data_IF_489852883345
#
_entry.id   IF_489852883345
#
_cell.length_a   1.000
_cell.length_b   1.000
_cell.length_c   1.000
_cell.angle_alpha   90.00
_cell.angle_beta   90.00
_cell.angle_gamma   90.00
#
_symmetry.space_group_name_H-M   'P 1'
#
loop_
_entity.id
_entity.type
_entity.pdbx_description
1 polymer ?
#
# COMPACT_ATOMS: atom_id res chain seq x y z
N UNK A 1 3.12 14.18 29.88
CA UNK A 1 3.55 12.95 28.37
C UNK A 1 3.51 13.70 27.51
N UNK A 2 4.57 13.92 26.51
CA UNK A 2 4.77 14.80 25.31
C UNK A 2 3.95 14.64 24.10
N UNK A 3 2.64 14.45 23.52
CA UNK A 3 1.78 14.06 22.50
C UNK A 3 1.91 14.30 21.10
N UNK A 4 2.38 13.30 20.54
CA UNK A 4 3.03 13.48 19.05
C UNK A 4 1.72 13.31 17.99
N UNK A 5 1.63 14.68 17.48
CA UNK A 5 0.96 14.84 16.33
C UNK A 5 1.16 14.70 15.41
N UNK A 6 0.73 14.76 14.13
CA UNK A 6 0.73 15.29 12.84
C UNK A 6 1.91 15.72 11.94
N UNK A 7 2.53 16.66 12.92
CA UNK A 7 3.51 17.49 12.74
C UNK A 7 4.46 17.26 12.88
N UNK A 8 4.83 16.10 13.54
CA UNK A 8 6.45 15.34 14.29
C UNK A 8 6.62 14.29 14.06
N UNK A 9 5.79 13.58 12.53
CA UNK A 9 5.94 12.44 11.91
C UNK A 9 7.28 11.95 11.64
N UNK A 10 7.77 13.08 10.97
CA UNK A 10 8.81 13.37 10.25
C UNK A 10 10.64 13.59 11.28
N UNK A 11 10.16 13.86 12.67
CA UNK A 11 11.01 13.55 13.49
C UNK A 11 11.84 12.36 13.85
N UNK A 12 12.97 12.40 14.02
CA UNK A 12 13.91 11.46 14.62
C UNK A 12 13.34 10.92 16.21
N UNK A 13 12.76 9.41 16.21
CA UNK A 13 12.47 8.35 17.08
C UNK A 13 13.01 9.22 18.25
N UNK A 14 14.64 9.75 18.51
CA UNK A 14 15.58 10.11 19.86
C UNK A 14 14.83 11.19 20.33
N UNK A 15 13.67 12.40 19.69
CA UNK A 15 13.03 13.46 20.84
C UNK A 15 11.92 13.17 21.61
N UNK A 16 11.47 11.88 21.56
CA UNK A 16 10.43 11.41 21.70
C UNK A 16 10.82 9.69 23.11
N UNK A 17 11.83 9.62 23.27
CA UNK A 17 11.89 8.71 24.16
C UNK A 17 11.66 8.64 25.56
N UNK A 18 10.95 7.68 25.54
CA UNK A 18 10.71 7.31 27.20
C UNK A 18 12.02 6.78 27.67
N UNK A 19 12.91 6.93 28.89
CA UNK A 19 13.75 6.09 29.45
C UNK A 19 13.18 5.26 30.67
N UNK A 20 11.93 5.40 30.95
CA UNK A 20 11.22 4.84 32.45
C UNK A 20 10.61 3.37 31.82
N UNK A 21 11.12 2.51 31.79
CA UNK A 21 11.12 1.12 31.24
C UNK A 21 11.78 0.26 31.97
N UNK A 22 11.36 -1.09 32.65
CA UNK A 22 11.69 -1.97 33.35
C UNK A 22 13.14 -2.77 32.36
N UNK A 23 13.81 -2.43 32.65
CA UNK A 23 15.24 -3.35 32.62
C UNK A 23 15.54 -4.83 33.61
N UNK A 24 15.84 -5.91 33.45
CA UNK A 24 16.22 -6.46 33.94
C UNK A 24 17.53 -7.58 33.16
N UNK A 25 18.65 -8.35 33.86
CA UNK A 25 19.86 -9.04 33.36
C UNK A 25 19.45 -10.55 33.10
N UNK A 26 19.85 -10.88 32.26
CA UNK A 26 19.77 -12.09 31.85
C UNK A 26 19.55 -13.18 32.49
N UNK A 27 21.00 -13.48 33.96
CA UNK A 27 21.56 -14.23 34.96
C UNK A 27 20.23 -13.53 36.09
N UNK A 28 19.85 -12.94 36.12
CA UNK A 28 18.77 -12.67 37.02
C UNK A 28 17.82 -14.34 37.26
N UNK A 29 16.82 -14.36 38.72
CA UNK A 29 16.06 -15.29 38.17
C UNK A 29 14.59 -14.85 38.65
N UNK A 30 13.77 -15.80 38.10
CA UNK A 30 11.98 -15.39 38.21
C UNK A 30 11.57 -14.71 39.38
N UNK A 31 12.23 -15.20 40.34
CA UNK A 31 11.69 -14.19 41.53
C UNK A 31 12.58 -13.41 41.99
N UNK A 32 13.87 -12.59 41.59
CA UNK A 32 14.38 -11.69 42.06
C UNK A 32 13.81 -11.01 41.00
N UNK A 33 13.32 -10.74 39.53
CA UNK A 33 12.63 -10.24 38.67
C UNK A 33 11.14 -9.63 39.44
N UNK A 34 10.58 -10.82 40.00
CA UNK A 34 9.04 -10.51 40.81
C UNK A 34 9.33 -9.44 41.79
N UNK A 35 10.38 -9.63 42.73
CA UNK A 35 10.94 -9.33 43.49
C UNK A 35 10.87 -7.51 43.40
N UNK A 36 11.89 -6.99 42.00
CA UNK A 36 11.92 -6.10 41.88
C UNK A 36 10.89 -5.24 41.29
N UNK A 37 10.10 -5.69 40.72
CA UNK A 37 8.99 -5.72 40.14
C UNK A 37 7.91 -4.95 41.63
N UNK A 38 7.89 -5.79 42.52
CA UNK A 38 6.90 -5.24 44.02
C UNK A 38 7.64 -4.35 44.19
N UNK A 39 8.46 -3.39 44.18
CA UNK A 39 9.12 -2.60 44.31
C UNK A 39 9.02 -1.35 44.09
N UNK A 40 8.65 -1.21 42.87
CA UNK A 40 8.50 -0.12 41.56
C UNK A 40 6.64 0.25 41.78
N UNK A 41 6.63 1.16 41.52
CA UNK A 41 4.81 1.95 41.53
C UNK A 41 4.58 1.99 40.55
N UNK A 42 4.17 0.92 40.03
CA UNK A 42 3.36 0.03 38.77
C UNK A 42 1.91 1.15 38.36
N UNK A 43 1.48 1.92 38.99
CA UNK A 43 -0.04 2.89 39.01
C UNK A 43 0.15 3.52 37.57
N UNK A 44 -0.58 3.16 36.44
CA UNK A 44 -0.95 3.62 35.16
C UNK A 44 0.32 3.36 34.00
N UNK A 45 1.06 2.36 33.48
CA UNK A 45 1.89 1.73 32.73
C UNK A 45 1.60 0.53 32.45
N UNK A 46 2.15 0.95 31.10
CA UNK A 46 2.25 -0.48 30.26
C UNK A 46 3.60 -1.06 30.53
N UNK A 47 3.37 -2.56 30.96
CA UNK A 47 5.10 -2.80 31.38
C UNK A 47 5.43 -4.15 29.81
N UNK A 48 6.34 -3.74 29.31
CA UNK A 48 7.29 -4.56 28.58
C UNK A 48 8.73 -4.92 29.67
N UNK A 49 8.99 -5.75 29.92
CA UNK A 49 10.16 -6.43 30.75
C UNK A 49 11.08 -6.88 29.63
N UNK A 50 12.30 -5.55 29.64
CA UNK A 50 13.58 -5.81 28.80
C UNK A 50 14.41 -6.96 29.36
N UNK A 51 15.45 -7.60 28.75
CA UNK A 51 15.80 -8.41 29.05
C UNK A 51 17.15 -7.74 28.36
N UNK A 52 18.15 -7.37 29.70
CA UNK A 52 19.61 -7.00 28.62
C UNK A 52 20.72 -7.99 29.35
N UNK A 53 21.62 -8.15 28.15
CA UNK A 53 23.11 -8.88 28.54
C UNK A 53 24.26 -7.90 29.32
N UNK A 54 25.10 -8.42 29.71
CA UNK A 54 26.28 -7.90 30.18
C UNK A 54 26.94 -6.36 29.68
N UNK A 55 26.47 -6.37 28.30
CA UNK A 55 26.84 -5.05 27.79
C UNK A 55 25.73 -4.41 27.36
N UNK A 56 24.53 -4.27 27.91
CA UNK A 56 23.49 -3.59 28.18
C UNK A 56 22.76 -3.82 26.93
N UNK A 57 23.26 -5.00 26.04
CA UNK A 57 22.54 -4.93 24.80
C UNK A 57 21.20 -5.58 25.12
N UNK A 58 20.18 -5.49 24.08
CA UNK A 58 18.83 -6.01 24.71
C UNK A 58 18.86 -7.60 23.55
N UNK A 59 19.07 -8.24 24.35
CA UNK A 59 18.77 -9.69 24.00
C UNK A 59 17.14 -10.67 24.21
N UNK A 60 16.23 -10.36 25.19
CA UNK A 60 14.98 -10.84 25.25
C UNK A 60 13.80 -9.94 25.60
N UNK A 61 12.67 -10.50 25.60
CA UNK A 61 11.65 -9.69 26.57
C UNK A 61 10.58 -10.44 26.96
N UNK A 62 10.34 -10.27 28.08
CA UNK A 62 9.58 -11.09 28.94
C UNK A 62 7.95 -10.98 29.08
N UNK A 63 7.06 -11.26 28.50
CA UNK A 63 5.63 -10.96 29.62
C UNK A 63 5.21 -11.41 30.77
N UNK A 64 5.03 -10.02 31.29
CA UNK A 64 4.57 -10.75 32.96
C UNK A 64 4.20 -11.80 33.65
N UNK A 65 2.73 -12.18 32.23
CA UNK A 65 2.23 -13.59 32.40
C UNK A 65 3.09 -14.68 32.90
N UNK A 66 3.84 -14.76 31.53
CA UNK A 66 4.88 -15.68 31.63
C UNK A 66 5.90 -15.92 33.00
N UNK A 67 6.47 -14.63 33.45
CA UNK A 67 7.24 -14.70 34.73
C UNK A 67 6.43 -14.97 35.78
N UNK A 68 5.18 -14.49 35.99
CA UNK A 68 4.48 -15.32 36.93
C UNK A 68 4.19 -16.99 36.75
N UNK A 69 3.98 -17.81 35.97
CA UNK A 69 4.07 -19.09 35.16
C UNK A 69 5.25 -20.11 35.50
N UNK A 70 6.25 -18.85 35.67
CA UNK A 70 7.91 -19.81 35.80
C UNK A 70 8.03 -20.04 37.21
N UNK A 71 8.70 -21.22 37.61
CA UNK A 71 9.89 -21.24 38.78
C UNK A 71 10.31 -20.47 38.98
N UNK A 72 10.38 -20.09 40.40
CA UNK A 72 10.88 -18.76 41.17
C UNK A 72 13.06 -19.31 40.71
N UNK A 73 13.26 -20.05 40.29
CA UNK A 73 14.74 -20.24 40.56
C UNK A 73 15.27 -20.24 38.94
N UNK A 74 14.53 -20.54 38.29
CA UNK A 74 14.39 -20.30 36.68
C UNK A 74 15.56 -19.24 36.22
N UNK A 75 16.37 -19.12 35.62
CA UNK A 75 16.52 -17.89 34.65
C UNK A 75 16.06 -17.14 33.86
N UNK A 76 16.21 -15.38 33.48
CA UNK A 76 15.66 -15.15 32.95
C UNK A 76 15.46 -15.58 31.48
N UNK A 77 16.80 -15.74 31.06
CA UNK A 77 17.39 -16.01 29.87
C UNK A 77 16.52 -17.21 28.98
N UNK A 78 16.21 -18.40 30.00
CA UNK A 78 15.35 -19.64 29.38
C UNK A 78 14.21 -18.94 29.61
N UNK A 79 13.44 -18.09 30.23
CA UNK A 79 12.08 -17.43 30.07
C UNK A 79 11.76 -16.27 28.81
N UNK A 80 12.83 -15.50 28.81
CA UNK A 80 12.54 -14.84 27.93
C UNK A 80 12.38 -15.08 26.38
N UNK A 81 11.42 -14.39 25.33
CA UNK A 81 11.47 -14.03 24.21
C UNK A 81 12.25 -13.60 22.95
N UNK A 82 12.76 -14.19 22.30
CA UNK A 82 13.85 -13.72 21.40
C UNK A 82 13.81 -14.16 19.92
N UNK A 83 14.17 -13.50 19.31
CA UNK A 83 14.85 -12.21 19.33
C UNK A 83 13.23 -11.19 19.37
N UNK A 84 13.78 -9.66 19.30
CA UNK A 84 12.86 -8.49 20.20
C UNK A 84 12.55 -7.59 19.24
N UNK A 85 11.49 -7.38 18.30
CA UNK A 85 11.03 -6.74 17.38
C UNK A 85 11.25 -5.21 17.62
N UNK A 86 12.57 -4.00 17.62
CA UNK A 86 13.04 -3.13 18.15
C UNK A 86 13.20 -1.91 16.63
N UNK A 87 12.96 -0.80 17.08
CA UNK A 87 13.17 0.41 15.84
C UNK A 87 14.90 0.87 15.74
N UNK A 88 15.57 1.10 15.03
CA UNK A 88 17.00 2.24 14.97
C UNK A 88 16.73 3.53 16.08
N UNK A 89 17.65 3.83 16.64
CA UNK A 89 17.15 5.75 17.21
C UNK A 89 17.41 6.78 15.98
N UNK A 90 17.76 6.55 14.97
CA UNK A 90 17.84 7.14 13.43
C UNK A 90 16.59 7.05 12.78
N UNK A 91 15.43 5.92 13.29
CA UNK A 91 14.03 6.19 12.51
C UNK A 91 13.48 7.36 13.14
N UNK A 92 12.45 7.39 11.64
CA UNK A 92 11.19 8.46 12.37
C UNK A 92 10.17 7.78 12.84
N UNK A 93 9.56 9.11 13.87
CA UNK A 93 8.55 8.69 14.67
C UNK A 93 6.87 7.55 13.28
N UNK A 94 7.09 7.90 12.10
CA UNK A 94 5.61 7.30 11.38
C UNK A 94 6.21 5.90 11.44
N UNK A 95 7.52 5.81 11.47
CA UNK A 95 8.23 3.97 10.91
C UNK A 95 7.90 3.21 12.52
N UNK A 96 8.22 3.82 13.41
CA UNK A 96 7.80 3.35 14.85
C UNK A 96 6.35 3.07 15.18
N UNK A 97 5.62 4.41 15.35
CA UNK A 97 3.92 3.88 14.75
C UNK A 97 3.80 3.16 13.87
N UNK A 98 4.26 3.12 12.87
CA UNK A 98 3.36 1.52 12.01
C UNK A 98 3.79 0.03 12.36
N UNK A 99 5.01 0.09 12.81
CA UNK A 99 5.46 -0.68 13.48
C UNK A 99 4.70 -1.51 14.79
N UNK A 100 4.84 -0.20 15.44
CA UNK A 100 3.59 -0.75 16.61
C UNK A 100 2.44 -1.08 16.23
N UNK A 101 1.67 -0.59 15.60
CA UNK A 101 0.18 -0.94 14.73
C UNK A 101 -0.01 -2.36 13.96
N UNK A 102 1.03 -2.83 13.14
CA UNK A 102 1.29 -3.99 12.66
C UNK A 102 1.04 -4.92 13.90
N UNK A 103 2.22 -5.06 14.79
CA UNK A 103 2.55 -5.79 15.76
C UNK A 103 1.54 -5.94 16.44
N UNK A 104 0.81 -4.69 16.91
CA UNK A 104 -0.16 -4.49 18.00
C UNK A 104 0.50 -4.92 19.06
N UNK A 105 1.60 -3.85 18.98
CA UNK A 105 2.61 -3.21 20.68
C UNK A 105 1.94 -2.22 20.90
N UNK A 106 2.36 -2.31 22.86
CA UNK A 106 1.81 -1.15 22.90
C UNK A 106 3.11 -0.19 23.46
N UNK A 107 4.49 -0.49 23.49
CA UNK A 107 5.36 -0.05 22.94
C UNK A 107 6.27 -0.86 22.58
N UNK A 108 7.63 0.15 22.14
CA UNK A 108 8.39 -0.39 21.03
C UNK A 108 10.20 -0.17 21.66
N UNK A 109 10.99 -0.89 21.88
CA UNK A 109 11.88 -0.65 22.10
C UNK A 109 12.71 -0.14 21.53
N UNK A 110 13.57 1.06 21.46
CA UNK A 110 14.67 1.51 20.34
C UNK A 110 16.38 1.60 20.60
N UNK A 111 16.93 1.62 19.95
CA UNK A 111 18.08 0.34 20.00
C UNK A 111 18.80 1.05 18.82
N UNK A 112 20.38 1.53 19.55
CA UNK A 112 21.52 1.84 18.41
C UNK A 112 21.83 1.08 18.08
N UNK A 113 23.27 1.36 16.84
CA UNK A 113 23.78 0.26 16.11
C UNK A 113 24.81 -0.91 16.77
N UNK A 114 24.94 -0.85 17.96
CA UNK A 114 25.68 -1.67 18.73
C UNK A 114 24.64 -2.14 19.59
N UNK A 115 22.93 -2.40 19.08
CA UNK A 115 21.48 -3.29 19.83
C UNK A 115 21.64 -2.77 21.38
N UNK A 116 22.11 -1.93 21.69
CA UNK A 116 21.87 -1.09 23.82
C UNK A 116 20.83 -0.07 23.15
N UNK A 117 20.18 -0.43 24.33
CA UNK A 117 18.68 -0.05 24.47
C UNK A 117 18.59 1.71 25.51
N UNK A 118 18.47 2.05 24.25
CA UNK A 118 18.06 3.73 24.74
C UNK A 118 16.76 4.12 25.16
N UNK A 119 15.44 3.68 25.22
CA UNK A 119 14.29 3.72 25.20
C UNK A 119 13.41 3.04 24.80
N UNK A 120 12.10 3.29 25.16
CA UNK A 120 10.53 2.87 24.74
C UNK A 120 9.62 4.21 23.90
N UNK A 121 9.49 4.04 22.92
CA UNK A 121 8.33 4.74 22.57
C UNK A 121 6.52 4.12 23.12
N UNK A 122 5.58 4.66 23.43
CA UNK A 122 4.66 4.27 23.95
C UNK A 122 3.49 4.34 22.96
N UNK A 123 2.39 3.43 22.91
CA UNK A 123 1.57 3.77 21.82
C UNK A 123 0.34 4.84 22.23
N UNK A 124 0.56 4.99 23.35
CA UNK A 124 0.25 6.42 24.17
C UNK A 124 0.38 7.69 23.61
N UNK A 125 1.89 7.84 23.71
CA UNK A 125 2.47 8.95 22.87
C UNK A 125 1.48 9.38 21.42
N UNK A 126 1.18 8.76 20.84
CA UNK A 126 0.59 8.98 19.64
C UNK A 126 -0.98 9.55 19.78
N UNK A 127 -1.31 10.73 18.93
CA UNK A 127 -2.87 11.13 19.22
C UNK A 127 -3.52 10.26 18.20
N UNK A 128 -5.03 10.03 18.44
CA UNK A 128 -5.88 9.05 18.22
C UNK A 128 -5.92 9.72 16.39
N UNK A 129 -5.71 10.72 16.09
CA UNK A 129 -5.48 11.43 14.88
C UNK A 129 -4.83 10.55 13.73
N UNK A 130 -3.21 10.57 14.49
CA UNK A 130 -2.35 9.98 14.10
C UNK A 130 -2.10 8.64 13.79
N UNK A 131 -2.96 8.06 14.95
CA UNK A 131 -3.55 6.25 15.00
C UNK A 131 -3.97 6.01 13.89
N UNK A 132 -5.23 6.60 13.85
CA UNK A 132 -5.98 6.45 12.63
C UNK A 132 -5.76 6.94 10.99
N UNK A 133 -4.63 7.69 10.52
CA UNK A 133 -3.96 7.80 9.41
C UNK A 133 -2.83 7.14 9.24
N UNK A 134 -2.26 6.91 10.28
CA UNK A 134 -1.26 5.62 9.89
C UNK A 134 -1.87 4.25 9.54
N UNK A 135 -2.99 3.69 10.14
CA UNK A 135 -3.88 2.93 9.84
C UNK A 135 -4.21 2.98 8.67
N UNK A 136 -5.30 4.09 8.07
CA UNK A 136 -5.77 4.39 6.94
C UNK A 136 -5.05 4.49 6.18
N UNK A 137 -3.27 4.59 6.28
CA UNK A 137 -2.30 4.70 5.06
C UNK A 137 -2.13 3.39 4.37
N UNK A 138 -1.89 2.39 5.72
CA UNK A 138 -1.64 1.27 5.53
C UNK A 138 -3.07 0.12 4.70
N UNK A 139 -3.94 0.85 5.25
CA UNK A 139 -5.69 -0.28 4.27
C UNK A 139 -5.72 0.67 3.41
N UNK A 140 -4.95 2.23 2.71
CA UNK A 140 -5.56 2.74 1.34
C UNK A 140 -4.30 1.93 0.62
N UNK A 141 -3.05 1.57 1.04
CA UNK A 141 -2.05 0.30 -0.15
C UNK A 141 -2.66 -0.79 -0.37
N UNK A 142 -3.60 -1.52 0.02
CA UNK A 142 -4.66 -2.90 0.03
C UNK A 142 -5.69 -2.51 -0.54
N UNK A 143 -6.81 -0.92 -0.43
CA UNK A 143 -8.33 -0.63 -1.07
C UNK A 143 -7.85 -0.60 -2.18
N UNK A 144 -6.15 0.23 -2.79
CA UNK A 144 -6.38 0.72 -4.45
C UNK A 144 -6.21 -0.35 -5.01
N UNK A 145 -6.41 -1.87 -4.71
CA UNK A 145 -6.27 -3.17 -5.25
C UNK A 145 -7.60 -4.13 -5.13
N UNK A 146 -8.49 -3.08 -4.80
CA UNK A 146 -9.76 -3.64 -4.14
C UNK A 146 -10.00 -4.58 -3.04
N UNK A 147 -9.00 -5.32 -2.09
CA UNK A 147 -8.74 -5.60 -1.16
C UNK A 147 -8.75 -4.42 0.02
N UNK A 148 -10.24 -4.90 0.71
CA UNK A 148 -10.53 -5.07 1.89
C UNK A 148 -10.03 -5.53 3.13
N UNK A 149 -8.22 -5.57 3.34
CA UNK A 149 -7.86 -6.02 4.11
C UNK A 149 -7.75 -5.22 5.86
N UNK A 150 -8.89 -6.10 6.17
CA UNK A 150 -8.96 -5.71 7.72
C UNK A 150 -8.07 -6.94 8.43
N UNK A 151 -6.93 -5.78 8.40
CA UNK A 151 -5.45 -6.53 9.38
C UNK A 151 -5.86 -6.83 10.75
N UNK A 152 -5.99 -8.26 10.89
CA UNK A 152 -5.93 -9.25 11.92
C UNK A 152 -7.07 -9.40 12.45
N UNK A 153 -8.15 -9.16 12.10
CA UNK A 153 -9.86 -9.69 12.39
C UNK A 153 -9.66 -11.36 11.60
N UNK A 154 -9.70 -12.47 12.20
CA UNK A 154 -10.12 -14.17 11.50
C UNK A 154 -11.45 -13.34 10.66
N UNK A 155 -11.19 -12.76 9.21
CA UNK A 155 -12.56 -12.17 8.62
C UNK A 155 -12.76 -13.87 8.15
N UNK A 156 -14.12 -14.21 8.02
CA UNK A 156 -15.52 -15.49 7.96
C UNK A 156 -14.87 -15.13 6.28
N UNK A 157 -14.19 -16.49 5.87
CA UNK A 157 -14.24 -16.43 3.88
C UNK A 157 -15.54 -15.73 3.60
N UNK A 158 -16.73 -16.67 4.37
CA UNK A 158 -17.73 -15.17 4.01
C UNK A 158 -18.08 -13.92 3.51
N UNK A 159 -17.60 -13.09 4.39
CA UNK A 159 -17.23 -11.75 4.36
C UNK A 159 -16.67 -11.38 3.07
N UNK A 160 -15.41 -11.67 3.43
CA UNK A 160 -14.12 -11.73 2.24
C UNK A 160 -15.11 -11.56 0.53
N UNK A 161 -16.03 -12.19 0.85
CA UNK A 161 -16.77 -12.99 -0.52
C UNK A 161 -17.77 -11.79 -1.16
N UNK A 162 -18.27 -11.31 0.35
CA UNK A 162 -19.57 -10.42 -0.17
C UNK A 162 -18.75 -8.90 0.30
N UNK A 163 -17.47 -8.77 0.78
CA UNK A 163 -16.99 -7.47 0.19
C UNK A 163 -16.21 -7.39 -0.98
N UNK A 164 -16.17 -8.47 -1.67
CA UNK A 164 -15.12 -8.91 -2.68
C UNK A 164 -16.47 -8.62 -4.04
N UNK A 165 -16.75 -9.72 -4.00
CA UNK A 165 -18.01 -9.54 -5.59
C UNK A 165 -18.68 -9.14 -6.22
N UNK A 166 -19.14 -7.67 -5.28
CA UNK A 166 -19.27 -7.12 -6.02
C UNK A 166 -19.12 -6.03 -6.80
N UNK A 167 -17.71 -5.32 -6.49
CA UNK A 167 -16.55 -4.98 -7.12
C UNK A 167 -15.84 -6.00 -8.49
N UNK A 168 -15.96 -7.24 -8.52
CA UNK A 168 -15.74 -8.46 -9.22
C UNK A 168 -16.82 -8.56 -10.14
N UNK A 169 -18.36 -8.24 -10.08
CA UNK A 169 -19.40 -8.23 -10.78
C UNK A 169 -19.15 -6.63 -11.38
N UNK A 170 -18.04 -5.27 -11.28
CA UNK A 170 -18.47 -4.24 -12.04
C UNK A 170 -17.16 -5.03 -12.86
N UNK A 171 -15.80 -5.38 -12.71
CA UNK A 171 -15.41 -5.87 -13.92
C UNK A 171 -15.47 -7.02 -14.44
N UNK A 172 -16.37 -7.75 -14.26
CA UNK A 172 -16.93 -8.98 -15.16
C UNK A 172 -17.82 -7.82 -16.16
N UNK A 173 -18.55 -7.23 -15.39
CA UNK A 173 -19.61 -6.18 -16.73
C UNK A 173 -18.80 -5.77 -17.76
N UNK A 174 -17.53 -4.94 -17.07
CA UNK A 174 -16.88 -4.54 -17.76
C UNK A 174 -16.27 -5.37 -19.34
N UNK A 175 -15.74 -6.82 -18.80
CA UNK A 175 -14.89 -7.40 -19.89
C UNK A 175 -16.14 -7.79 -20.50
N UNK A 176 -17.44 -8.72 -20.52
CA UNK A 176 -18.63 -8.65 -21.31
C UNK A 176 -18.49 -7.44 -22.04
N UNK A 177 -18.75 -5.87 -21.07
CA UNK A 177 -18.81 -4.93 -22.48
C UNK A 177 -18.11 -5.14 -23.56
N UNK A 178 -16.47 -5.14 -22.92
CA UNK A 178 -15.50 -5.44 -23.99
C UNK A 178 -15.45 -6.55 -24.87
N UNK A 179 -15.80 -7.56 -24.84
CA UNK A 179 -16.69 -8.44 -25.85
C UNK A 179 -17.56 -7.98 -26.53
N UNK A 180 -18.27 -7.36 -25.82
CA UNK A 180 -19.64 -6.52 -27.10
C UNK A 180 -19.12 -5.46 -28.34
N UNK A 181 -17.98 -4.41 -27.49
CA UNK A 181 -17.83 -3.62 -28.40
C UNK A 181 -16.55 -4.93 -29.62
N UNK A 182 -15.76 -6.10 -29.04
CA UNK A 182 -15.06 -6.35 -30.09
C UNK A 182 -15.91 -6.71 -31.72
N UNK A 183 -17.28 -7.54 -31.17
CA UNK A 183 -18.32 -7.90 -31.87
C UNK A 183 -18.37 -7.22 -33.71
N UNK A 184 -18.63 -5.83 -33.88
CA UNK A 184 -18.60 -5.46 -34.97
C UNK A 184 -17.23 -5.44 -35.71
N UNK A 185 -15.74 -5.76 -35.10
CA UNK A 185 -14.43 -5.96 -35.85
C UNK A 185 -14.06 -7.24 -36.07
N UNK A 186 -15.44 -8.35 -35.49
CA UNK A 186 -14.78 -9.57 -36.24
C UNK A 186 -14.53 -9.64 -37.64
N UNK A 187 -15.03 -9.14 -38.71
CA UNK A 187 -13.97 -9.56 -39.88
C UNK A 187 -12.64 -8.68 -40.42
N UNK A 188 -12.30 -7.53 -39.08
CA UNK A 188 -11.02 -7.15 -39.01
C UNK A 188 -9.90 -7.99 -38.10
N UNK A 189 -10.71 -8.50 -37.28
CA UNK A 189 -9.79 -9.86 -36.42
C UNK A 189 -9.63 -11.05 -37.28
N UNK A 190 -10.72 -11.21 -38.28
CA UNK A 190 -10.45 -12.51 -38.66
C UNK A 190 -9.76 -12.18 -40.04
N UNK A 191 -9.16 -11.75 -41.07
CA UNK A 191 -8.15 -10.66 -42.01
C UNK A 191 -6.58 -10.65 -41.40
N UNK A 192 -6.86 -9.59 -39.72
CA UNK A 192 -5.83 -9.33 -39.08
C UNK A 192 -5.61 -9.66 -37.88
N UNK A 193 -5.41 -11.33 -37.73
CA UNK A 193 -5.62 -12.10 -36.61
C UNK A 193 -4.31 -11.68 -35.64
N UNK A 194 -2.98 -10.87 -36.24
CA UNK A 194 -2.25 -10.42 -35.49
C UNK A 194 -3.14 -9.51 -34.26
N UNK A 195 -3.63 -8.54 -34.68
CA UNK A 195 -4.28 -7.53 -33.73
C UNK A 195 -5.06 -8.41 -32.28
N UNK A 196 -5.60 -9.68 -32.82
CA UNK A 196 -6.27 -10.18 -32.00
C UNK A 196 -5.30 -10.74 -30.79
N UNK A 197 -4.44 -11.05 -31.08
CA UNK A 197 -2.68 -11.22 -30.16
C UNK A 197 -2.35 -10.20 -29.43
N UNK A 198 -2.62 -9.30 -29.42
CA UNK A 198 -2.01 -8.42 -29.34
C UNK A 198 -3.01 -7.68 -27.99
N UNK A 199 -4.52 -8.08 -28.20
CA UNK A 199 -5.14 -7.28 -27.07
C UNK A 199 -5.08 -7.66 -25.52
N UNK A 200 -4.69 -8.47 -25.18
CA UNK A 200 -4.11 -8.62 -24.54
C UNK A 200 -3.05 -8.01 -23.92
N UNK A 201 -1.89 -7.49 -24.34
CA UNK A 201 -0.80 -6.74 -24.39
C UNK A 201 -1.52 -5.27 -24.37
N UNK A 202 -2.40 -4.92 -25.08
CA UNK A 202 -3.02 -3.73 -24.79
C UNK A 202 -4.00 -3.17 -23.73
N UNK A 203 -4.67 -4.11 -23.26
CA UNK A 203 -5.47 -4.26 -22.10
C UNK A 203 -4.35 -3.86 -20.60
N UNK A 204 -3.97 -4.98 -20.74
CA UNK A 204 -2.81 -5.05 -19.51
C UNK A 204 -1.58 -3.69 -19.13
N UNK A 205 -1.33 -3.34 -20.12
CA UNK A 205 -0.59 -1.70 -20.33
C UNK A 205 -1.78 -0.81 -20.35
N UNK A 206 -3.20 -1.11 -20.40
CA UNK A 206 -4.00 0.08 -20.34
C UNK A 206 -4.00 0.16 -18.74
N UNK A 207 -4.64 -0.88 -18.22
CA UNK A 207 -5.00 -1.14 -16.62
C UNK A 207 -3.86 -0.45 -16.00
N UNK A 208 -2.56 -1.10 -15.98
CA UNK A 208 -1.69 -0.79 -15.52
C UNK A 208 -1.06 0.61 -15.22
N UNK A 209 -1.03 1.15 -16.55
CA UNK A 209 -1.05 2.71 -16.62
C UNK A 209 -2.07 3.59 -15.53
N UNK A 210 -3.52 3.42 -16.36
CA UNK A 210 -4.16 3.80 -15.47
C UNK A 210 -4.54 3.53 -13.77
N UNK A 211 -3.53 2.65 -13.22
CA UNK A 211 -3.74 2.49 -12.22
C UNK A 211 -2.73 3.36 -11.32
N UNK A 212 -1.26 3.46 -11.86
CA UNK A 212 -0.45 4.13 -11.33
C UNK A 212 -0.98 5.72 -11.18
N UNK A 213 -1.93 6.17 -12.08
CA UNK A 213 -2.30 7.54 -12.46
C UNK A 213 -3.12 7.87 -11.27
N UNK A 214 -4.22 6.65 -11.21
CA UNK A 214 -5.47 6.66 -10.15
C UNK A 214 -4.49 6.83 -8.75
N UNK A 215 -3.63 5.64 -8.71
CA UNK A 215 -2.61 6.04 -7.15
C UNK A 215 -2.16 7.10 -7.01
N UNK A 216 -1.57 8.11 -8.02
CA UNK A 216 -0.92 8.91 -7.25
C UNK A 216 -1.86 10.06 -7.48
N UNK A 217 -3.13 10.01 -8.12
CA UNK A 217 -4.27 11.26 -8.12
C UNK A 217 -4.96 10.58 -6.43
N UNK A 218 -4.98 9.64 -6.30
CA UNK A 218 -5.75 9.17 -4.63
C UNK A 218 -4.50 10.00 -4.02
N UNK A 219 -3.25 9.77 -3.54
CA UNK A 219 -2.66 10.39 -3.19
C UNK A 219 -2.32 12.12 -2.74
N UNK A 220 -2.62 12.40 -4.09
CA UNK A 220 -2.86 13.99 -3.99
C UNK A 220 -3.81 14.34 -3.30
N UNK A 221 -5.17 14.05 -3.61
CA UNK A 221 -6.12 14.18 -2.88
C UNK A 221 -6.17 13.87 -0.95
N UNK A 222 -5.73 13.39 -1.04
CA UNK A 222 -5.23 13.46 0.86
C UNK A 222 -4.44 14.52 1.34
N UNK A 223 -4.07 15.39 0.75
CA UNK A 223 -3.47 16.20 1.02
C UNK A 223 -4.14 17.51 1.40
N UNK A 224 -5.22 18.12 1.18
CA UNK A 224 -6.21 18.51 1.53
C UNK A 224 -7.37 19.45 0.32
N UNK A 225 -7.72 20.34 0.38
CA UNK A 225 -8.72 20.88 -0.36
C UNK A 225 -7.92 21.02 -1.67
N UNK A 226 -8.65 19.92 -2.47
CA UNK A 226 -8.51 20.44 -4.62
C UNK A 226 -8.97 21.67 -5.12
N UNK A 227 -8.00 22.42 -5.36
CA UNK A 227 -8.45 23.63 -6.47
C UNK A 227 -8.48 23.12 -7.78
N UNK A 228 -9.29 23.77 -8.72
CA UNK A 228 -9.99 23.38 -9.66
C UNK A 228 -8.43 23.37 -10.81
N UNK A 229 -7.67 24.80 -10.45
CA UNK A 229 -6.29 24.81 -11.13
C UNK A 229 -4.90 23.67 -10.69
N UNK A 230 -4.99 23.22 -9.87
CA UNK A 230 -4.17 21.52 -9.59
C UNK A 230 -4.87 20.72 -10.41
N UNK A 231 -6.15 20.26 -10.29
CA UNK A 231 -6.63 19.07 -11.14
C UNK A 231 -6.34 19.46 -12.58
N UNK A 232 -6.19 21.01 -13.05
CA UNK A 232 -5.94 21.46 -14.64
C UNK A 232 -4.13 20.85 -14.55
N UNK A 233 -3.69 21.43 -13.71
CA UNK A 233 -1.89 21.09 -13.84
C UNK A 233 -1.73 19.57 -13.77
N UNK A 234 -2.09 18.94 -12.97
CA UNK A 234 -2.33 17.65 -12.99
C UNK A 234 -2.54 16.60 -14.18
N UNK A 235 -3.59 16.77 -14.90
CA UNK A 235 -4.03 16.51 -16.50
C UNK A 235 -3.04 16.85 -17.11
N UNK A 236 -2.72 18.13 -17.35
CA UNK A 236 -1.85 18.47 -17.93
C UNK A 236 -0.48 17.62 -17.97
N UNK A 237 0.24 17.70 -16.70
CA UNK A 237 1.92 16.93 -16.23
C UNK A 237 1.29 15.13 -16.79
N UNK A 238 0.17 14.87 -16.55
CA UNK A 238 -0.31 13.40 -17.11
C UNK A 238 -0.05 12.88 -18.13
N UNK A 239 -1.26 13.89 -19.01
CA UNK A 239 -0.82 13.66 -20.19
C UNK A 239 0.86 13.89 -21.33
N UNK A 240 1.39 14.99 -20.47
CA UNK A 240 2.53 14.77 -20.59
C UNK A 240 3.51 13.37 -20.85
N UNK A 241 3.73 12.83 -19.55
CA UNK A 241 4.11 11.53 -18.91
C UNK A 241 3.56 10.39 -19.49
N UNK A 242 2.11 10.14 -19.97
CA UNK A 242 1.34 9.32 -20.97
C UNK A 242 1.74 9.33 -22.17
N UNK A 243 1.61 10.68 -22.75
CA UNK A 243 2.47 10.76 -24.06
C UNK A 243 3.73 9.86 -24.66
N UNK A 244 4.72 10.34 -23.59
CA UNK A 244 6.30 9.53 -23.13
C UNK A 244 5.66 8.66 -23.26
N UNK A 245 4.82 7.61 -22.22
CA UNK A 245 4.68 6.46 -21.99
C UNK A 245 4.26 5.82 -23.39
N UNK A 246 3.50 6.20 -23.87
CA UNK A 246 2.63 5.70 -24.95
C UNK A 246 3.36 5.63 -26.15
N UNK A 247 4.54 6.44 -26.60
CA UNK A 247 5.23 6.80 -27.30
C UNK A 247 6.42 5.86 -27.46
N UNK A 248 7.00 5.50 -26.21
CA UNK A 248 7.44 4.60 -25.65
C UNK A 248 6.84 2.81 -25.73
N UNK A 249 5.90 2.61 -25.21
CA UNK A 249 5.22 1.49 -25.12
C UNK A 249 4.36 1.02 -26.34
N UNK A 250 4.07 2.01 -26.94
CA UNK A 250 3.79 1.95 -28.59
C UNK A 250 4.33 1.22 -29.39
N UNK A 251 5.90 1.99 -29.74
CA UNK A 251 6.49 2.35 -30.61
C UNK A 251 7.50 0.88 -30.22
N UNK A 252 7.84 0.11 -28.77
CA UNK A 252 8.59 -0.92 -28.75
C UNK A 252 7.65 -2.23 -29.16
N UNK A 253 6.21 -2.52 -28.88
CA UNK A 253 5.29 -3.26 -29.09
C UNK A 253 5.30 -3.22 -30.73
N UNK A 254 4.59 -1.77 -31.08
CA UNK A 254 4.77 -2.15 -32.77
C UNK A 254 6.10 -2.36 -33.43
N UNK A 255 7.26 -2.12 -32.99
CA UNK A 255 8.59 -2.45 -33.46
C UNK A 255 8.45 -4.03 -33.44
N UNK A 256 8.17 -4.62 -32.15
CA UNK A 256 8.20 -6.58 -31.88
C UNK A 256 7.08 -6.97 -32.96
N UNK A 257 6.10 -6.35 -33.43
CA UNK A 257 4.90 -6.75 -34.22
C UNK A 257 5.32 -6.82 -35.31
N UNK A 258 5.96 -5.66 -36.04
CA UNK A 258 6.98 -5.80 -37.21
C UNK A 258 7.90 -6.54 -37.72
N UNK A 259 8.83 -6.78 -36.73
CA UNK A 259 10.03 -7.77 -36.26
C UNK A 259 9.40 -9.20 -36.55
N UNK A 260 8.34 -9.19 -36.29
CA UNK A 260 8.00 -11.04 -36.03
C UNK A 260 7.15 -11.10 -36.94
N UNK A 261 6.31 -10.45 -37.96
CA UNK A 261 5.40 -10.72 -39.12
C UNK A 261 5.70 -10.02 -40.24
N UNK A 262 6.28 -8.77 -40.05
CA UNK A 262 6.81 -8.26 -41.44
C UNK A 262 5.61 -7.26 -41.96
N UNK A 263 4.41 -7.39 -41.08
CA UNK A 263 3.39 -6.18 -41.72
C UNK A 263 3.46 -5.14 -40.83
N UNK A 264 3.71 -3.52 -41.57
CA UNK A 264 4.60 -2.46 -41.37
C UNK A 264 2.70 -2.03 -40.71
N UNK A 265 2.32 -1.96 -41.84
CA UNK A 265 0.36 -1.19 -41.17
C UNK A 265 0.06 -1.99 -40.17
N UNK A 266 0.08 -3.19 -39.81
CA UNK A 266 -0.63 -3.61 -38.64
C UNK A 266 0.07 -3.17 -37.73
N UNK A 267 1.41 -3.21 -37.59
CA UNK A 267 2.59 -3.01 -36.28
C UNK A 267 2.11 -1.41 -36.28
N UNK A 268 2.11 -0.33 -37.06
CA UNK A 268 2.11 0.79 -36.89
C UNK A 268 0.29 1.17 -35.78
N UNK A 269 -0.74 0.54 -36.86
CA UNK A 269 -2.35 0.26 -36.03
C UNK A 269 -1.68 0.06 -34.62
N UNK A 270 -1.19 -1.47 -34.18
CA UNK A 270 -0.87 -1.30 -32.77
C UNK A 270 -0.23 -0.98 -32.10
N UNK A 271 1.22 -0.30 -32.65
CA UNK A 271 1.63 0.41 -31.83
C UNK A 271 0.91 2.15 -31.51
N UNK A 272 0.32 2.48 -32.65
CA UNK A 272 -0.65 3.92 -32.44
C UNK A 272 -1.69 3.76 -31.87
N UNK A 273 -2.12 2.78 -31.73
CA UNK A 273 -3.65 2.36 -30.71
C UNK A 273 -3.27 2.31 -29.41
N UNK A 274 -1.74 1.74 -29.27
CA UNK A 274 -1.70 1.71 -27.84
C UNK A 274 -1.23 2.77 -27.23
N UNK A 275 -0.33 3.90 -28.10
CA UNK A 275 -0.10 4.57 -27.69
C UNK A 275 -1.20 5.64 -27.29
N UNK A 276 -1.92 5.80 -28.11
CA UNK A 276 -3.40 6.59 -27.78
C UNK A 276 -4.16 5.75 -26.59
N UNK A 277 -4.41 4.61 -26.07
CA UNK A 277 -5.17 3.95 -25.36
C UNK A 277 -4.66 3.99 -23.90
N UNK A 278 -3.03 4.17 -23.88
CA UNK A 278 -2.33 4.48 -22.62
C UNK A 278 -2.60 5.75 -22.10
N UNK A 279 -2.63 7.10 -23.16
CA UNK A 279 -2.74 8.15 -22.78
C UNK A 279 -4.20 8.55 -22.26
N UNK A 280 -5.28 8.00 -22.81
CA UNK A 280 -6.63 7.65 -22.71
C UNK A 280 -7.22 7.23 -20.94
N UNK A 281 -6.51 5.69 -21.25
CA UNK A 281 -6.48 5.14 -19.96
C UNK A 281 -5.54 6.42 -18.54
N UNK A 282 -4.47 6.65 -18.92
CA UNK A 282 -4.02 7.55 -17.51
C UNK A 282 -5.21 8.55 -17.58
N UNK A 283 -5.37 9.44 -18.57
CA UNK A 283 -6.06 10.75 -18.13
C UNK A 283 -7.66 10.33 -17.15
N UNK A 284 -8.56 9.02 -17.59
CA UNK A 284 -9.11 8.38 -17.10
C UNK A 284 -8.85 8.08 -15.49
N UNK A 285 -7.44 7.86 -15.06
CA UNK A 285 -7.08 7.31 -13.75
C UNK A 285 -6.63 8.85 -12.85
N UNK A 286 -7.12 10.22 -13.71
CA UNK A 286 -7.07 11.22 -12.92
C UNK A 286 -8.53 11.86 -12.94
N UNK A 287 -9.12 12.02 -14.08
CA UNK A 287 -10.75 11.92 -13.79
C UNK A 287 -11.43 11.70 -13.21
N UNK A 288 -11.65 10.00 -13.31
CA UNK A 288 -12.18 9.32 -12.10
C UNK A 288 -12.45 9.71 -10.82
N UNK A 289 -10.88 9.19 -9.98
CA UNK A 289 -11.02 9.79 -8.32
C UNK A 289 -11.04 11.12 -8.39
N UNK A 290 -10.87 12.08 -9.09
CA UNK A 290 -11.41 13.25 -9.14
C UNK A 290 -12.74 13.49 -8.97
N UNK A 291 -13.24 12.75 -9.72
CA UNK A 291 -14.92 12.95 -9.91
C UNK A 291 -15.84 12.49 -8.75
N UNK A 292 -15.31 11.34 -8.65
CA UNK A 292 -15.64 10.50 -7.50
C UNK A 292 -15.41 11.52 -6.09
N UNK A 293 -14.11 12.36 -5.74
CA UNK A 293 -14.32 12.80 -4.70
C UNK A 293 -15.19 14.24 -4.66
N UNK A 294 -15.16 14.93 -5.69
CA UNK A 294 -16.30 16.23 -5.99
C UNK A 294 -17.49 15.52 -5.86
N UNK A 295 -18.02 14.42 -5.74
CA UNK A 295 -19.34 13.61 -5.49
C UNK A 295 -19.80 13.33 -4.13
N UNK A 296 -18.55 13.52 -3.23
CA UNK A 296 -18.70 13.10 -2.15
C UNK A 296 -18.44 11.82 -1.42
N UNK A 297 -18.53 10.95 -2.56
CA UNK A 297 -18.39 9.21 -2.50
C UNK A 297 -17.06 9.18 -2.27
N UNK A 298 -16.30 7.69 -1.00
CA UNK A 298 -15.15 7.75 -1.02
C UNK A 298 -14.30 7.29 -1.88
N UNK A 299 -13.43 8.37 -2.32
CA UNK A 299 -12.90 7.51 -4.04
C UNK A 299 -11.77 6.43 -3.72
N UNK A 300 -11.65 6.04 -2.44
CA UNK A 300 -10.28 5.31 -2.27
C UNK A 300 -11.29 3.46 -2.37
N UNK A 301 -12.47 3.91 -1.96
CA UNK A 301 -12.94 2.16 -2.42
C UNK A 301 -13.84 2.40 -3.68
N UNK A 302 -14.03 3.12 -4.58
CA UNK A 302 -14.95 3.22 -5.98
C UNK A 302 -13.66 3.09 -6.89
N UNK A 303 -12.68 4.30 -6.71
CA UNK A 303 -12.57 4.44 -7.81
C UNK A 303 -11.39 3.43 -8.85
N UNK A 304 -11.02 2.39 -8.11
CA UNK A 304 -9.84 0.93 -8.26
C UNK A 304 -11.10 0.63 -10.23
N UNK A 305 -12.57 -0.19 -9.02
CA UNK A 305 -12.80 -0.98 -10.42
C UNK A 305 -13.72 -0.34 -11.26
N UNK A 306 -14.11 1.23 -11.37
CA UNK A 306 -14.27 1.87 -11.88
C UNK A 306 -13.36 2.56 -12.96
N UNK A 307 -12.42 2.56 -12.64
CA UNK A 307 -11.19 3.11 -13.45
C UNK A 307 -10.80 2.24 -14.48
N UNK A 308 -10.26 0.41 -13.61
CA UNK A 308 -10.21 -0.43 -14.68
C UNK A 308 -10.76 -0.76 -15.82
N UNK A 309 -12.58 -0.81 -15.27
CA UNK A 309 -13.66 -0.64 -16.15
C UNK A 309 -13.75 -0.19 -17.36
N UNK A 310 -13.39 1.00 -17.03
CA UNK A 310 -13.63 2.50 -17.62
C UNK A 310 -12.06 2.04 -18.72
N UNK A 311 -11.13 2.03 -18.28
CA UNK A 311 -10.10 1.93 -18.97
C UNK A 311 -9.82 1.06 -20.22
N UNK A 312 -10.43 -0.52 -19.68
CA UNK A 312 -10.79 -1.65 -21.12
C UNK A 312 -11.48 -1.24 -21.71
N UNK A 313 -12.25 -0.90 -21.70
CA UNK A 313 -13.61 -0.29 -22.94
C UNK A 313 -13.02 0.83 -23.53
N UNK A 314 -12.17 1.94 -23.17
CA UNK A 314 -11.84 3.03 -23.61
C UNK A 314 -10.87 2.34 -24.79
N UNK A 315 -10.04 1.73 -24.01
CA UNK A 315 -8.65 0.73 -24.42
C UNK A 315 -8.79 -0.05 -25.59
N UNK A 316 -10.28 -0.84 -25.58
CA UNK A 316 -10.86 -1.63 -26.23
C UNK A 316 -10.98 -0.81 -28.08
N UNK A 317 -11.67 0.11 -27.74
CA UNK A 317 -12.61 1.10 -28.36
C UNK A 317 -11.70 1.70 -29.25
N UNK A 318 -10.51 2.60 -28.48
CA UNK A 318 -9.29 2.97 -29.48
C UNK A 318 -8.56 2.12 -30.15
N UNK A 319 -8.50 1.24 -29.76
CA UNK A 319 -7.52 0.01 -30.15
C UNK A 319 -8.52 -0.89 -31.64
N UNK A 320 -9.66 -1.00 -31.47
CA UNK A 320 -10.13 -1.50 -32.65
C UNK A 320 -10.50 -0.49 -33.83
N UNK A 321 -11.23 1.00 -33.40
CA UNK A 321 -11.09 2.39 -34.11
C UNK A 321 -10.04 2.63 -34.86
N UNK A 322 -8.91 2.94 -34.76
CA UNK A 322 -7.61 3.12 -34.87
C UNK A 322 -7.33 2.06 -35.92
N UNK A 323 -7.37 0.51 -35.45
CA UNK A 323 -6.90 -0.73 -36.08
C UNK A 323 -7.35 -0.62 -37.60
N UNK A 324 -9.09 0.10 -37.66
CA UNK A 324 -10.20 -0.76 -38.38
C UNK A 324 -9.51 1.04 -39.28
N UNK A 325 -9.57 1.75 -38.94
CA UNK A 325 -9.02 2.96 -39.84
C UNK A 325 -8.33 3.45 -40.58
N UNK A 326 -7.07 2.10 -40.17
CA UNK A 326 -5.28 2.34 -40.50
C UNK A 326 -5.46 0.97 -41.80
N UNK A 327 -6.31 -0.25 -41.00
CA UNK A 327 -5.99 -1.13 -42.55
C UNK A 327 -7.34 -1.96 -42.65
N UNK A 328 -8.74 -0.63 -43.17
CA UNK A 328 -10.05 -0.83 -44.08
C UNK A 328 -9.50 -0.44 -45.14
#
# INVERSE_FOLDING_TARGET
MRTIGAENMGDAVSNCLHTDMVTLREDQTAAEALAKLRQMDTTDRIFYLYVLDKNERLIGVIPVRRLLGSEPSTTLKSVMISPVISVPLSSSLLEACEVLLNHRFLALPVLDADNKLHGVIDLNQFTDEVLTHAQKQMDSAFQLIGVHVALGRRVSSWRSFRDRFPWLLCNMASGVTCAFIASPFELLLSEWVLLAMFITVVLALGESVSMQSMTITLQSLMGGQTDWKQILASVRKEFTTSALLGMGCGGLIGLTAWIWRGLYLVALAIGGSICLSIIIACLLGVVIPTTIHKLRIDPKVAAGPIVLASADIATLLFYFNISQWLLA
#
